data_IF_284637235515
#
_entry.id   IF_284637235515
#
_cell.length_a   1.000
_cell.length_b   1.000
_cell.length_c   1.000
_cell.angle_alpha   90.00
_cell.angle_beta   90.00
_cell.angle_gamma   90.00
#
_symmetry.space_group_name_H-M   'P 1'
#
loop_
_entity.id
_entity.type
_entity.pdbx_description
1 polymer ?
#
# COMPACT_ATOMS: atom_id res chain seq x y z
N UNK A 1 -0.33 -22.47 1.39
CA UNK A 1 1.12 -22.20 1.62
C UNK A 1 1.54 -24.09 1.43
N UNK A 2 2.65 -24.09 0.64
CA UNK A 2 3.63 -25.58 0.27
C UNK A 2 4.91 -25.14 1.01
N UNK A 3 5.55 -25.83 2.41
CA UNK A 3 6.21 -25.34 2.66
C UNK A 3 7.38 -26.97 2.26
N UNK A 4 8.49 -26.50 1.56
CA UNK A 4 9.39 -27.23 0.82
C UNK A 4 10.71 -27.32 1.58
N UNK A 5 11.21 -26.15 1.50
CA UNK A 5 12.39 -26.03 2.30
C UNK A 5 12.88 -24.80 2.81
N UNK A 6 13.25 -24.09 3.53
CA UNK A 6 13.73 -22.79 4.38
C UNK A 6 14.29 -21.88 3.45
N UNK A 7 14.55 -21.93 2.16
CA UNK A 7 15.14 -21.22 1.23
C UNK A 7 14.46 -21.63 0.27
N UNK A 8 12.93 -22.01 0.25
CA UNK A 8 12.30 -22.29 -1.26
C UNK A 8 11.11 -23.00 -0.89
N UNK A 9 9.78 -22.06 -1.07
CA UNK A 9 8.25 -22.01 0.00
C UNK A 9 6.92 -21.93 -1.58
N UNK A 10 5.89 -22.65 -1.56
CA UNK A 10 5.21 -21.99 -2.37
C UNK A 10 3.90 -21.25 -1.88
N UNK A 11 2.93 -20.18 -2.23
CA UNK A 11 1.96 -19.72 -1.79
C UNK A 11 1.23 -19.58 -3.32
N UNK A 12 0.05 -20.30 -2.97
CA UNK A 12 -1.17 -19.96 -4.50
C UNK A 12 -2.49 -19.61 -4.07
N UNK A 13 -3.23 -19.57 -4.93
CA UNK A 13 -4.61 -18.84 -4.85
C UNK A 13 -5.05 -17.67 -4.72
N UNK A 14 -5.72 -16.90 -3.83
CA UNK A 14 -6.08 -15.73 -3.93
C UNK A 14 -4.96 -15.48 -2.52
N UNK A 15 -4.04 -13.83 -3.03
CA UNK A 15 -2.91 -13.86 -2.02
C UNK A 15 -2.46 -12.44 -2.09
N UNK A 16 -1.96 -11.84 -0.90
CA UNK A 16 -1.72 -10.38 -0.91
C UNK A 16 -0.69 -10.25 -1.63
N UNK A 17 -0.74 -9.05 -2.62
CA UNK A 17 0.47 -8.59 -3.07
C UNK A 17 1.45 -8.11 -2.30
N UNK A 18 3.08 -8.54 -2.25
CA UNK A 18 3.89 -8.26 -0.84
C UNK A 18 4.72 -6.81 -1.54
N UNK A 19 4.06 -5.78 -1.35
CA UNK A 19 4.23 -4.35 -1.35
C UNK A 19 4.07 -3.52 -0.85
N UNK A 20 4.83 -2.88 0.03
CA UNK A 20 4.95 -1.71 0.83
C UNK A 20 4.74 -2.60 2.15
N UNK A 21 3.90 -1.66 2.72
CA UNK A 21 4.72 -1.76 4.62
C UNK A 21 2.89 -2.68 5.19
N UNK A 22 1.95 -2.01 4.84
CA UNK A 22 0.79 -1.61 5.30
C UNK A 22 -0.28 -2.77 4.56
N UNK A 23 -0.03 -3.33 3.22
CA UNK A 23 -0.71 -4.39 2.42
C UNK A 23 -0.95 -5.44 2.85
N UNK A 24 0.67 -6.27 3.87
CA UNK A 24 0.42 -7.38 4.33
C UNK A 24 0.06 -7.90 5.39
N UNK A 25 -0.13 -6.21 6.56
CA UNK A 25 -0.35 -5.75 7.70
C UNK A 25 -1.12 -5.28 7.65
N UNK A 26 -2.52 -5.23 6.93
CA UNK A 26 -3.90 -4.41 6.62
C UNK A 26 -4.82 -4.33 7.91
N UNK A 27 -4.64 -5.55 8.96
CA UNK A 27 -5.14 -5.13 10.49
C UNK A 27 -5.62 -4.10 10.85
N UNK A 28 -6.38 -3.54 11.61
CA UNK A 28 -6.47 -2.66 12.14
C UNK A 28 -5.66 -2.48 13.23
N UNK A 29 -5.27 -3.03 14.03
CA UNK A 29 -4.57 -3.15 15.31
C UNK A 29 -3.15 -3.02 15.24
N UNK A 30 -2.72 -3.34 13.90
CA UNK A 30 -1.22 -3.06 13.34
C UNK A 30 -0.57 -1.90 12.99
N UNK A 31 -1.53 -0.85 11.91
CA UNK A 31 -0.88 0.43 12.06
C UNK A 31 -1.60 1.79 12.70
N UNK A 32 -1.03 2.63 12.47
CA UNK A 32 -1.64 4.04 13.66
C UNK A 32 -2.04 4.67 12.63
N UNK A 33 -3.28 5.09 13.40
CA UNK A 33 -4.32 5.50 13.43
C UNK A 33 -5.35 5.03 12.28
N UNK A 34 -6.78 5.96 12.31
CA UNK A 34 -7.55 4.97 11.89
C UNK A 34 -7.95 5.08 10.55
N UNK A 35 -7.41 5.78 9.43
CA UNK A 35 -6.91 5.50 8.57
C UNK A 35 -5.19 5.03 8.12
N UNK A 36 -5.00 3.71 7.26
CA UNK A 36 -3.90 3.50 6.58
C UNK A 36 -2.98 4.88 6.10
N UNK A 37 -2.29 4.90 5.89
CA UNK A 37 -1.21 6.05 5.36
C UNK A 37 -1.89 6.04 4.10
N UNK A 38 -2.17 7.32 3.70
CA UNK A 38 -2.42 7.93 2.37
C UNK A 38 -1.94 7.10 1.04
N UNK A 39 -0.33 7.46 1.44
CA UNK A 39 0.54 6.80 0.02
C UNK A 39 0.38 5.47 -0.12
N UNK A 40 0.03 4.04 0.64
CA UNK A 40 0.16 3.29 1.00
C UNK A 40 -1.72 2.80 0.97
N UNK A 41 -2.49 4.15 0.39
CA UNK A 41 -4.20 3.71 -0.12
C UNK A 41 -4.10 4.15 -1.80
N UNK A 42 -3.50 5.44 -1.92
CA UNK A 42 -3.60 5.66 -3.39
C UNK A 42 -2.31 5.75 -4.26
N UNK A 43 -1.29 5.42 -3.62
CA UNK A 43 0.01 4.75 -4.56
C UNK A 43 -0.38 3.65 -4.58
N UNK A 44 0.51 2.83 -3.40
CA UNK A 44 0.63 1.60 -3.50
C UNK A 44 -1.01 0.93 -2.66
N UNK A 45 -1.98 0.28 -3.11
CA UNK A 45 -3.55 -0.31 -3.14
C UNK A 45 -2.89 -1.18 -1.67
N UNK A 46 -3.42 -0.55 -0.51
CA UNK A 46 -3.77 -1.41 0.86
C UNK A 46 -4.61 -2.61 0.42
N UNK A 47 -4.82 -4.12 1.12
CA UNK A 47 -5.92 -5.40 1.11
C UNK A 47 -6.12 -5.48 -0.72
N UNK A 48 -4.69 -5.10 -0.75
CA UNK A 48 -4.34 -5.47 -2.54
C UNK A 48 -4.20 -7.21 -2.93
N UNK A 49 -5.28 -7.60 -2.89
CA UNK A 49 -5.32 -9.68 -3.50
C UNK A 49 -5.85 -9.82 -4.76
N UNK A 50 -4.51 -10.54 -4.86
CA UNK A 50 -4.68 -11.27 -6.58
C UNK A 50 -4.71 -12.39 -6.13
N UNK A 51 -5.22 -13.37 -7.86
CA UNK A 51 -4.87 -14.76 -7.92
C UNK A 51 -3.62 -15.07 -8.47
N UNK A 52 -2.84 -15.60 -7.80
CA UNK A 52 -1.61 -16.10 -8.55
C UNK A 52 -0.84 -17.11 -7.64
N UNK A 53 0.78 -17.18 -8.08
CA UNK A 53 1.65 -18.21 -7.34
C UNK A 53 2.82 -16.71 -6.90
N UNK A 54 3.24 -17.08 -5.73
CA UNK A 54 4.34 -16.56 -5.03
C UNK A 54 4.94 -17.82 -4.62
N UNK A 55 6.61 -17.82 -4.77
CA UNK A 55 7.54 -18.29 -4.04
C UNK A 55 8.31 -17.58 -3.39
N UNK A 56 8.73 -17.92 -1.92
CA UNK A 56 8.86 -17.21 -0.83
C UNK A 56 10.18 -17.99 -0.07
N UNK A 57 11.23 -17.20 0.68
CA UNK A 57 12.02 -18.23 1.63
C UNK A 57 12.79 -17.34 1.68
N UNK A 58 13.68 -17.90 2.80
CA UNK A 58 14.94 -16.92 3.42
C UNK A 58 15.83 -17.50 4.30
N UNK A 59 17.19 -16.70 3.99
CA UNK A 59 18.78 -17.31 4.86
C UNK A 59 18.83 -16.20 6.20
N UNK A 60 19.03 -16.39 7.30
CA UNK A 60 19.66 -15.85 8.63
C UNK A 60 18.48 -14.37 8.61
N UNK A 61 19.08 -13.24 8.57
CA UNK A 61 18.29 -12.02 8.29
C UNK A 61 17.76 -11.82 6.51
N UNK A 62 17.74 -12.45 5.76
CA UNK A 62 16.93 -12.00 4.57
C UNK A 62 16.29 -13.14 4.21
N UNK A 63 14.70 -12.44 3.68
CA UNK A 63 13.87 -12.98 3.13
C UNK A 63 13.61 -12.68 1.76
N UNK A 64 12.44 -13.06 0.92
CA UNK A 64 12.14 -12.64 -0.32
C UNK A 64 10.85 -13.34 -0.73
N UNK A 65 9.68 -12.39 -1.16
CA UNK A 65 8.89 -13.00 -1.84
C UNK A 65 8.96 -12.58 -3.71
N UNK A 66 8.54 -13.60 -4.52
CA UNK A 66 8.48 -13.65 -5.99
C UNK A 66 7.57 -14.18 -6.81
N UNK A 67 6.44 -13.47 -7.28
CA UNK A 67 5.57 -14.78 -7.76
C UNK A 67 4.97 -13.72 -9.32
N UNK A 68 4.36 -14.10 -10.16
CA UNK A 68 2.96 -14.41 -10.70
C UNK A 68 1.63 -13.98 -10.14
N UNK A 69 1.18 -13.08 -10.64
CA UNK A 69 -0.19 -12.83 -10.29
C UNK A 69 -1.23 -12.43 -11.63
N UNK A 70 -2.17 -12.10 -11.61
CA UNK A 70 -3.18 -11.43 -12.33
C UNK A 70 -2.94 -9.78 -12.06
N UNK A 71 -2.60 -9.27 -13.27
CA UNK A 71 -2.50 -8.05 -13.13
C UNK A 71 -4.20 -6.94 -13.35
N UNK A 72 -4.10 -6.04 -13.22
CA UNK A 72 -5.22 -4.71 -12.69
C UNK A 72 -6.04 -4.37 -13.57
N UNK A 73 -7.70 -4.30 -13.36
CA UNK A 73 -8.32 -3.62 -14.42
C UNK A 73 -7.85 -2.00 -14.62
N UNK A 74 -7.65 -1.69 -15.96
CA UNK A 74 -7.80 -0.56 -16.01
C UNK A 74 -9.45 0.01 -15.88
N UNK A 75 -10.32 -0.25 -16.10
CA UNK A 75 -11.62 0.42 -15.60
C UNK A 75 -11.92 1.32 -14.37
N UNK A 76 -10.98 0.92 -13.32
CA UNK A 76 -10.96 1.08 -12.46
C UNK A 76 -9.75 2.16 -11.96
N UNK A 77 -9.36 2.93 -12.54
CA UNK A 77 -8.27 3.67 -12.81
C UNK A 77 -8.81 5.49 -12.44
N UNK A 78 -8.30 6.17 -11.37
CA UNK A 78 -8.36 7.43 -12.06
C UNK A 78 -7.47 8.44 -11.03
N UNK A 79 -7.85 9.68 -11.02
CA UNK A 79 -6.88 10.14 -10.12
C UNK A 79 -6.66 10.55 -8.91
N UNK A 80 -7.80 10.06 -8.55
CA UNK A 80 -7.55 10.21 -6.72
C UNK A 80 -6.55 9.02 -6.36
N UNK A 81 -6.95 7.58 -6.45
CA UNK A 81 -6.35 7.20 -6.15
C UNK A 81 -5.35 5.94 -7.29
N UNK A 82 -5.10 6.81 -8.28
CA UNK A 82 -4.33 6.20 -9.49
C UNK A 82 -4.77 4.65 -9.85
N UNK A 83 -4.27 3.88 -9.63
CA UNK A 83 -4.26 2.13 -9.76
C UNK A 83 -5.24 1.42 -8.65
N UNK A 84 -5.83 2.15 -7.49
CA UNK A 84 -6.85 1.69 -6.56
C UNK A 84 -7.71 0.74 -6.90
N UNK A 85 -8.20 1.43 -7.64
CA UNK A 85 -9.96 1.01 -7.96
C UNK A 85 -9.82 0.03 -9.37
N UNK A 86 -8.57 -0.63 -9.65
CA UNK A 86 -8.19 -1.74 -10.51
C UNK A 86 -8.12 -2.93 -9.69
N UNK A 87 -8.19 -3.15 -8.70
CA UNK A 87 -7.94 -4.78 -8.31
C UNK A 87 -9.13 -5.32 -8.11
N UNK A 88 -9.14 -6.87 -8.64
CA UNK A 88 -9.45 -7.79 -9.09
C UNK A 88 -10.50 -7.90 -7.82
N UNK A 89 -9.77 -8.37 -6.27
CA UNK A 89 -9.93 -9.02 -5.85
C UNK A 89 -10.11 -10.34 -5.73
N UNK A 90 -9.90 -11.16 -6.40
CA UNK A 90 -10.02 -12.60 -6.60
C UNK A 90 -11.47 -12.58 -8.02
N UNK A 91 -12.30 -12.92 -7.66
CA UNK A 91 -13.55 -13.73 -7.89
C UNK A 91 -13.92 -12.87 -9.60
N UNK A 92 -13.09 -12.00 -10.15
CA UNK A 92 -13.57 -10.90 -11.28
C UNK A 92 -11.98 -11.29 -12.17
N UNK A 93 -10.88 -11.76 -11.50
CA UNK A 93 -9.47 -11.71 -11.94
C UNK A 93 -9.74 -12.05 -13.65
N UNK A 94 -8.94 -11.49 -14.39
CA UNK A 94 -8.20 -11.93 -15.89
C UNK A 94 -7.52 -12.38 -15.95
N UNK A 95 -7.04 -13.33 -16.44
CA UNK A 95 -5.75 -14.34 -16.61
C UNK A 95 -5.00 -13.95 -17.72
N UNK A 96 -5.71 -12.98 -18.25
CA UNK A 96 -4.72 -12.56 -20.18
C UNK A 96 -3.58 -11.65 -19.81
N UNK A 97 -3.69 -10.62 -18.37
CA UNK A 97 -3.03 -9.89 -17.99
C UNK A 97 -1.96 -10.33 -16.65
N UNK A 98 -0.84 -10.91 -16.98
CA UNK A 98 0.07 -11.57 -16.43
C UNK A 98 0.59 -10.01 -15.11
N UNK A 99 0.75 -10.59 -13.92
CA UNK A 99 2.01 -9.20 -13.34
C UNK A 99 2.71 -9.98 -12.39
N UNK A 100 4.13 -9.53 -12.54
CA UNK A 100 5.46 -10.00 -11.41
C UNK A 100 5.45 -9.44 -10.45
N UNK A 101 5.80 -10.02 -9.38
CA UNK A 101 5.95 -8.87 -7.80
C UNK A 101 7.15 -9.61 -7.75
N UNK A 102 8.18 -8.82 -7.22
CA UNK A 102 9.26 -9.40 -5.96
C UNK A 102 10.03 -8.48 -4.77
N UNK A 103 10.12 -8.68 -3.96
CA UNK A 103 10.11 -8.24 -2.40
C UNK A 103 11.22 -8.70 -1.46
N UNK A 104 11.71 -7.80 -1.26
CA UNK A 104 13.45 -8.49 -0.40
C UNK A 104 13.00 -7.64 1.14
N UNK A 105 13.23 -8.67 2.22
CA UNK A 105 13.21 -7.91 3.32
C UNK A 105 14.66 -7.85 4.24
N UNK A 106 14.94 -6.97 4.84
CA UNK A 106 16.41 -7.58 5.31
C UNK A 106 16.46 -6.99 6.90
N UNK A 107 16.71 -7.82 7.61
CA UNK A 107 16.23 -7.35 9.33
C UNK A 107 17.65 -6.99 9.92
N UNK A 108 18.21 -5.99 10.03
CA UNK A 108 19.79 -5.33 9.85
C UNK A 108 20.31 -5.36 11.47
N UNK A 109 19.05 -5.39 12.12
CA UNK A 109 19.31 -5.90 13.70
C UNK A 109 17.98 -6.23 14.60
N UNK A 110 17.87 -6.60 15.71
CA UNK A 110 16.58 -6.80 16.20
C UNK A 110 15.60 -5.82 16.37
N UNK A 111 14.16 -5.63 15.91
CA UNK A 111 13.66 -5.12 15.50
C UNK A 111 14.06 -4.14 14.52
N UNK A 112 14.56 -3.88 14.09
CA UNK A 112 15.07 -2.61 12.24
C UNK A 112 15.50 -3.81 11.14
N UNK A 113 14.11 -3.68 10.36
CA UNK A 113 13.74 -4.18 8.89
C UNK A 113 14.06 -3.39 8.07
N UNK A 114 13.87 -3.45 7.08
CA UNK A 114 14.15 -2.64 5.91
C UNK A 114 14.09 -3.56 4.49
N UNK A 115 13.26 -2.85 3.72
CA UNK A 115 12.89 -3.71 2.57
C UNK A 115 12.67 -3.21 0.97
N UNK A 116 11.87 -3.58 0.28
CA UNK A 116 11.90 -3.04 -1.06
C UNK A 116 10.86 -4.03 -1.75
N UNK A 117 10.32 -3.36 -2.68
CA UNK A 117 9.47 -4.20 -3.85
C UNK A 117 9.53 -3.40 -4.88
N UNK A 118 9.52 -4.20 -5.78
CA UNK A 118 8.64 -4.14 -6.93
C UNK A 118 7.94 -4.33 -7.79
N UNK A 119 6.80 -4.17 -8.37
CA UNK A 119 5.44 -4.47 -9.09
C UNK A 119 5.58 -4.19 -10.76
N UNK A 120 5.50 -5.65 -11.74
CA UNK A 120 5.03 -4.68 -12.95
C UNK A 120 3.88 -5.60 -13.31
N UNK A 121 3.06 -5.25 -14.47
CA UNK A 121 1.73 -5.74 -14.68
C UNK A 121 1.15 -4.85 -15.63
N UNK A 122 0.61 -5.90 -16.12
CA UNK A 122 -0.33 -5.85 -17.31
C UNK A 122 -1.81 -5.04 -16.96
N UNK A 123 -2.09 -4.25 -18.01
CA UNK A 123 -3.39 -4.33 -17.37
C UNK A 123 -4.65 -3.94 -19.07
N UNK A 124 -5.88 -4.50 -18.36
CA UNK A 124 -6.70 -4.75 -19.92
C UNK A 124 -8.40 -4.10 -18.97
N UNK A 125 -9.20 -3.74 -19.90
CA UNK A 125 -10.77 -3.83 -19.45
C UNK A 125 -10.97 -4.88 -19.41
N UNK A 126 -12.82 -4.90 -18.45
CA UNK A 126 -13.60 -5.69 -18.39
C UNK A 126 -13.28 -7.03 -16.92
N UNK A 127 -13.44 -7.52 -16.89
CA UNK A 127 -13.95 -8.97 -15.91
C UNK A 127 -13.50 -10.01 -16.26
N UNK A 128 -13.16 -11.37 -15.65
CA UNK A 128 -12.62 -12.56 -16.13
C UNK A 128 -13.62 -13.06 -16.79
N UNK A 129 -13.36 -13.49 -18.24
CA UNK A 129 -13.99 -14.35 -19.02
C UNK A 129 -14.77 -13.32 -20.36
N UNK A 130 -14.68 -11.59 -20.18
CA UNK A 130 -14.58 -11.13 -20.52
C UNK A 130 -13.36 -11.07 -21.90
N UNK A 131 -13.79 -11.37 -23.22
CA UNK A 131 -12.46 -10.92 -23.79
C UNK A 131 -12.03 -9.31 -24.23
N UNK A 132 -10.68 -8.84 -24.21
CA UNK A 132 -10.55 -7.81 -23.90
C UNK A 132 -10.78 -7.18 -25.77
N UNK A 133 -11.15 -6.40 -25.86
CA UNK A 133 -11.98 -5.81 -27.00
C UNK A 133 -11.16 -4.78 -27.57
N UNK A 134 -10.70 -4.72 -28.74
CA UNK A 134 -9.73 -3.86 -29.45
C UNK A 134 -10.40 -2.33 -29.41
N UNK A 135 -9.22 -1.51 -29.08
CA UNK A 135 -9.70 -0.42 -28.85
C UNK A 135 -9.83 0.34 -27.15
N UNK A 136 -9.89 -0.96 -26.34
CA UNK A 136 -10.22 -1.15 -25.11
C UNK A 136 -8.53 -0.63 -24.15
N UNK A 137 -9.19 -0.07 -23.21
CA UNK A 137 -7.67 1.00 -21.87
C UNK A 137 -6.84 0.16 -21.86
N UNK A 138 -5.90 -0.18 -22.15
CA UNK A 138 -4.62 -1.67 -22.48
C UNK A 138 -3.34 -0.56 -21.60
N UNK A 139 -2.50 -1.26 -21.07
CA UNK A 139 -1.25 -0.54 -20.35
C UNK A 139 -0.55 -1.71 -19.11
N UNK A 140 0.31 -0.77 -18.76
CA UNK A 140 2.07 -1.53 -17.38
C UNK A 140 1.87 -0.27 -16.73
N UNK A 141 2.06 -1.34 -15.65
CA UNK A 141 2.14 -0.73 -13.94
C UNK A 141 2.69 -0.88 -13.71
N UNK A 142 4.11 0.23 -13.46
CA UNK A 142 5.64 -0.16 -12.96
C UNK A 142 5.63 0.61 -11.27
N UNK A 143 5.23 0.19 -10.19
CA UNK A 143 6.09 0.33 -9.00
C UNK A 143 6.94 -0.43 -8.16
N UNK A 144 7.75 0.49 -7.71
CA UNK A 144 8.73 0.23 -6.62
C UNK A 144 8.60 1.17 -5.51
N UNK A 145 9.03 0.60 -4.44
CA UNK A 145 8.50 0.98 -3.15
C UNK A 145 10.33 0.17 -2.55
N UNK A 146 10.47 1.25 -1.38
CA UNK A 146 11.83 1.18 -0.34
C UNK A 146 11.29 1.65 0.72
N UNK A 147 11.88 1.09 2.23
CA UNK A 147 10.96 0.91 3.04
C UNK A 147 11.95 0.71 4.96
N UNK A 148 11.76 1.50 5.56
CA UNK A 148 12.55 0.96 6.87
C UNK A 148 11.36 0.80 7.98
N UNK A 149 11.36 0.13 8.79
CA UNK A 149 10.76 0.07 10.02
C UNK A 149 11.47 -0.42 11.45
N UNK A 150 11.33 0.22 12.37
CA UNK A 150 12.17 0.30 13.34
C UNK A 150 11.09 0.01 14.74
N UNK A 151 10.93 -0.87 15.12
CA UNK A 151 10.68 -1.37 16.84
C UNK A 151 11.37 -1.75 17.77
N UNK A 152 11.33 -0.43 19.02
CA UNK A 152 12.21 -1.05 19.80
C UNK A 152 11.67 -0.80 21.02
N UNK A 153 11.28 -1.95 21.56
CA UNK A 153 10.88 -1.73 23.65
C UNK A 153 9.19 -0.94 23.05
N UNK A 154 9.04 0.45 23.18
CA UNK A 154 8.19 1.41 22.90
C UNK A 154 8.24 2.12 22.08
N UNK A 155 9.18 2.16 21.34
CA UNK A 155 9.35 3.12 20.38
C UNK A 155 9.11 2.41 18.81
N UNK A 156 7.81 2.69 17.83
CA UNK A 156 7.64 2.32 16.60
C UNK A 156 8.33 3.72 15.64
N UNK A 157 9.14 3.71 14.91
CA UNK A 157 9.29 4.36 13.35
C UNK A 157 9.17 3.48 12.08
N UNK A 158 8.87 4.19 11.34
CA UNK A 158 8.22 3.87 9.73
C UNK A 158 8.53 4.89 8.90
N UNK A 159 9.15 4.27 7.99
CA UNK A 159 9.37 5.25 6.53
C UNK A 159 8.93 4.14 5.84
N UNK A 160 8.67 5.07 4.52
CA UNK A 160 8.16 4.90 3.13
C UNK A 160 8.60 5.85 1.86
N UNK A 161 8.94 5.32 0.61
CA UNK A 161 9.12 5.82 -0.64
C UNK A 161 8.72 4.91 -1.82
N UNK A 162 7.75 5.46 -2.42
CA UNK A 162 7.53 5.05 -3.84
C UNK A 162 7.13 6.09 -4.75
N UNK A 163 7.41 5.03 -5.96
CA UNK A 163 7.40 5.82 -7.57
C UNK A 163 6.50 4.96 -8.14
N UNK A 164 5.58 5.30 -8.56
CA UNK A 164 4.23 4.70 -9.45
C UNK A 164 4.55 5.09 -10.84
N UNK A 165 4.65 4.30 -12.13
CA UNK A 165 4.64 4.82 -13.24
C UNK A 165 3.54 4.08 -14.17
N UNK A 166 2.58 4.53 -14.85
CA UNK A 166 1.52 4.03 -15.65
C UNK A 166 1.96 4.31 -17.20
N UNK A 167 2.31 3.55 -17.92
CA UNK A 167 2.21 3.08 -19.43
C UNK A 167 0.86 2.71 -19.99
N UNK A 168 0.63 3.47 -21.22
CA UNK A 168 -0.67 2.39 -22.00
C UNK A 168 -0.89 2.66 -23.35
N UNK A 169 -1.96 1.84 -23.99
CA UNK A 169 -2.12 2.27 -25.78
C UNK A 169 -2.68 3.52 -25.60
N UNK A 170 -3.37 4.17 -26.94
CA UNK A 170 -3.99 5.37 -27.03
C UNK A 170 -5.05 5.58 -26.72
N UNK A 171 -6.01 4.57 -25.97
CA UNK A 171 -7.47 4.75 -25.37
C UNK A 171 -6.93 4.86 -24.44
N UNK A 172 -6.19 4.40 -23.38
CA UNK A 172 -5.53 4.39 -21.97
C UNK A 172 -5.11 6.02 -22.03
N UNK A 173 -4.19 6.68 -22.87
CA UNK A 173 -3.38 8.26 -22.67
C UNK A 173 -3.99 9.02 -23.34
N UNK A 174 -5.47 8.83 -24.10
CA UNK A 174 -6.56 9.86 -24.71
C UNK A 174 -8.10 9.90 -23.36
N UNK A 175 -7.53 8.88 -22.42
CA UNK A 175 -8.44 9.52 -20.96
C UNK A 175 -8.43 11.10 -21.13
N UNK A 176 -9.42 11.43 -20.91
CA UNK A 176 -9.44 13.15 -20.43
C UNK A 176 -8.80 13.59 -19.23
N UNK A 177 -7.84 14.26 -20.29
CA UNK A 177 -6.74 14.99 -19.70
C UNK A 177 -6.58 15.63 -17.83
N UNK A 178 -5.99 14.88 -17.08
CA UNK A 178 -5.74 14.44 -15.81
C UNK A 178 -7.04 13.23 -15.25
N UNK A 179 -7.52 12.52 -15.71
CA UNK A 179 -8.57 11.40 -15.17
C UNK A 179 -6.66 10.69 -14.82
N UNK A 180 -6.34 10.24 -15.07
CA UNK A 180 -5.31 8.81 -14.47
C UNK A 180 -3.90 9.91 -14.78
N UNK A 181 -3.27 9.71 -13.59
CA UNK A 181 -1.49 10.15 -14.02
C UNK A 181 -0.63 9.27 -14.23
N UNK A 182 0.19 9.52 -15.33
CA UNK A 182 1.26 8.97 -16.08
C UNK A 182 2.25 8.21 -14.99
N UNK A 183 2.59 9.22 -14.44
CA UNK A 183 3.81 8.88 -12.72
C UNK A 183 2.77 9.38 -11.56
N UNK A 184 3.33 8.77 -10.59
CA UNK A 184 2.67 9.27 -9.07
C UNK A 184 3.84 9.05 -8.50
N UNK A 185 4.35 9.82 -7.39
CA UNK A 185 5.46 9.24 -6.07
C UNK A 185 4.74 9.61 -4.93
N UNK A 186 5.39 9.08 -3.82
CA UNK A 186 4.63 9.63 -2.32
C UNK A 186 5.91 8.94 -1.68
N UNK A 187 5.81 9.14 -0.10
CA UNK A 187 6.85 9.28 0.57
C UNK A 187 6.00 9.73 1.93
N UNK A 188 6.35 8.58 3.36
CA UNK A 188 6.07 9.19 4.38
C UNK A 188 6.79 8.74 5.68
N UNK A 189 6.87 9.45 7.06
CA UNK A 189 7.54 9.32 7.92
C UNK A 189 6.56 9.18 9.03
N UNK A 190 7.03 8.35 9.86
CA UNK A 190 5.59 8.20 11.24
C UNK A 190 6.49 7.58 12.54
N UNK A 191 6.21 8.14 13.59
CA UNK A 191 6.67 7.49 15.28
C UNK A 191 5.44 7.81 15.99
N UNK A 192 5.57 6.43 16.32
CA UNK A 192 4.79 6.05 17.78
C UNK A 192 5.36 5.51 19.18
N UNK A 193 4.98 6.16 19.96
CA UNK A 193 5.41 5.78 21.30
C UNK A 193 4.28 5.05 22.17
N UNK A 194 4.38 4.08 22.74
CA UNK A 194 3.51 3.40 23.59
C UNK A 194 4.02 3.83 25.07
N UNK A 195 3.04 4.95 25.50
CA UNK A 195 3.14 5.58 26.46
C UNK A 195 2.62 4.44 28.12
N UNK A 196 1.81 3.56 28.01
CA UNK A 196 1.59 2.66 28.94
C UNK A 196 3.00 1.85 29.71
N UNK A 197 4.29 1.37 28.52
CA UNK A 197 5.27 1.54 29.57
C UNK A 197 6.32 2.32 30.47
N UNK A 198 5.45 3.65 30.91
CA UNK A 198 5.49 4.37 31.58
C UNK A 198 5.02 4.48 32.79
N UNK A 199 3.75 4.10 32.78
CA UNK A 199 2.22 4.09 33.63
C UNK A 199 2.38 2.86 34.51
N UNK A 200 1.97 1.80 33.24
CA UNK A 200 2.39 0.28 33.50
C UNK A 200 2.97 -0.62 32.87
N UNK A 201 4.56 -0.66 33.41
CA UNK A 201 5.44 -1.56 33.09
C UNK A 201 5.05 -2.95 32.63
N UNK A 202 5.03 -3.88 31.69
CA UNK A 202 4.04 -4.71 31.59
C UNK A 202 3.57 -5.39 31.66
N UNK A 203 2.04 -4.77 31.33
CA UNK A 203 1.29 -3.80 30.84
C UNK A 203 0.51 -4.89 29.24
N UNK A 204 -0.72 -5.69 29.16
CA UNK A 204 -0.96 -6.17 27.96
C UNK A 204 -1.81 -5.20 27.21
N UNK A 205 -1.90 -3.98 27.84
CA UNK A 205 -2.56 -2.97 27.10
C UNK A 205 -1.66 -1.76 26.46
N UNK A 206 -1.76 -1.35 25.52
CA UNK A 206 -0.72 -0.02 24.76
C UNK A 206 -1.77 1.38 24.98
N UNK A 207 -1.31 2.09 24.56
CA UNK A 207 -1.51 3.83 24.56
C UNK A 207 -0.41 4.63 23.90
N UNK A 208 -1.05 4.80 22.71
CA UNK A 208 0.01 5.00 21.55
C UNK A 208 -0.12 5.86 21.02
N UNK A 209 0.20 7.29 21.60
CA UNK A 209 0.23 8.59 20.96
C UNK A 209 1.48 8.20 19.78
N UNK A 210 0.73 9.14 18.16
CA UNK A 210 1.59 8.63 17.08
C UNK A 210 1.36 10.33 15.89
N UNK A 211 2.59 10.26 15.27
CA UNK A 211 2.44 11.54 14.23
C UNK A 211 2.87 10.34 13.18
N UNK A 212 2.64 11.25 11.87
CA UNK A 212 2.34 11.42 10.31
C UNK A 212 2.63 11.75 9.72
N UNK A 213 3.51 12.24 9.06
CA UNK A 213 3.76 13.39 7.97
C UNK A 213 3.62 12.56 6.77
N UNK A 214 3.02 12.71 5.58
CA UNK A 214 3.29 12.40 4.47
C UNK A 214 3.29 13.41 2.88
N UNK A 215 3.51 13.26 2.11
CA UNK A 215 3.57 13.98 0.64
C UNK A 215 3.43 12.82 -0.31
N UNK A 216 2.37 12.91 -1.28
CA UNK A 216 1.79 12.31 -2.40
C UNK A 216 1.79 13.11 -3.39
N UNK A 217 1.54 12.57 -4.66
CA UNK A 217 1.35 13.44 -6.11
C UNK A 217 0.78 12.02 -7.05
N UNK A 218 -0.47 11.92 -6.85
CA UNK A 218 -1.08 11.21 -8.13
C UNK A 218 -0.78 11.86 -9.66
N UNK A 219 -0.58 13.17 -9.74
CA UNK A 219 -0.63 13.28 -11.28
C UNK A 219 0.73 14.17 -10.98
N UNK A 220 2.00 13.28 -10.65
CA UNK A 220 3.24 13.70 -10.75
C UNK A 220 3.57 14.17 -12.57
N UNK A 221 2.88 13.29 -13.42
CA UNK A 221 2.90 13.41 -14.62
C UNK A 221 2.08 13.12 -15.26
N UNK A 222 1.45 13.75 -16.26
CA UNK A 222 0.22 13.07 -16.98
C UNK A 222 0.24 13.37 -18.09
N UNK A 223 -0.52 11.83 -18.83
CA UNK A 223 -0.41 11.76 -20.45
C UNK A 223 -0.59 12.87 -21.07
N UNK A 224 -2.03 13.80 -20.95
CA UNK A 224 -2.01 14.40 -21.88
C UNK A 224 -2.39 16.06 -21.40
N UNK A 225 -2.17 17.20 -21.46
CA UNK A 225 -2.64 17.99 -20.81
C UNK A 225 -1.32 19.12 -19.76
N UNK A 226 -2.30 19.56 -18.72
CA UNK A 226 -0.94 20.21 -17.27
C UNK A 226 -1.24 19.35 -16.15
N UNK A 227 -0.55 18.82 -15.58
CA UNK A 227 -0.64 18.02 -14.54
C UNK A 227 -1.24 19.44 -13.39
N UNK A 228 -2.02 18.57 -12.34
CA UNK A 228 -2.88 19.33 -11.86
C UNK A 228 -2.38 19.22 -10.39
N UNK A 229 -2.24 20.05 -10.10
CA UNK A 229 -1.80 20.64 -8.35
C UNK A 229 -2.12 19.92 -7.30
N UNK A 230 -3.35 20.21 -7.51
CA UNK A 230 -4.98 19.42 -6.61
C UNK A 230 -4.57 18.29 -6.10
N UNK A 231 -3.14 17.45 -6.66
CA UNK A 231 -3.52 16.16 -6.48
C UNK A 231 -1.71 15.59 -5.78
N UNK A 232 -1.30 17.10 -5.58
CA UNK A 232 -0.10 17.14 -4.68
C UNK A 232 -0.44 17.40 -3.56
N UNK A 233 -0.60 16.23 -2.52
CA UNK A 233 -0.70 16.50 -1.12
C UNK A 233 -0.10 16.57 -0.41
N UNK A 234 0.21 17.55 1.08
CA UNK A 234 0.85 17.47 2.33
C UNK A 234 -0.64 17.04 3.37
N UNK A 235 -0.07 15.99 4.07
CA UNK A 235 -0.95 15.36 5.25
C UNK A 235 -0.25 15.20 6.34
N UNK A 236 -0.68 15.86 7.54
CA UNK A 236 0.28 15.79 8.73
C UNK A 236 -1.29 14.70 9.98
N UNK A 237 -0.88 14.13 10.32
CA UNK A 237 -1.60 13.29 11.33
C UNK A 237 -1.10 13.14 12.46
N UNK A 238 -2.30 13.33 13.43
CA UNK A 238 -1.57 13.24 14.68
C UNK A 238 -2.55 12.40 15.56
N UNK A 239 -1.99 11.54 16.50
CA UNK A 239 -3.64 10.88 17.06
C UNK A 239 -3.31 9.89 18.45
N UNK A 240 -4.17 9.42 18.97
CA UNK A 240 -3.75 8.20 19.82
C UNK A 240 -4.22 6.48 19.40
N UNK A 241 -3.68 5.60 19.47
CA UNK A 241 -4.05 4.84 19.64
C UNK A 241 -4.32 3.76 20.78
N UNK A 242 -5.64 3.50 21.50
CA UNK A 242 -5.57 2.67 22.74
C UNK A 242 -6.06 0.96 22.27
N UNK A 243 -5.27 0.53 22.59
CA UNK A 243 -5.15 -1.04 23.15
C UNK A 243 -5.55 -1.65 24.06
N UNK A 244 -6.83 -2.12 24.75
CA UNK A 244 -7.35 -2.23 25.99
C UNK A 244 -6.89 -4.05 25.82
N UNK A 245 -6.97 -4.45 24.70
CA UNK A 245 -6.72 -6.34 24.66
C UNK A 245 -5.82 -5.90 23.03
N UNK A 246 -4.91 -7.16 23.25
CA UNK A 246 -4.39 -7.27 22.01
C UNK A 246 -4.91 -7.15 20.69
N UNK A 247 -6.25 -7.47 20.30
CA UNK A 247 -6.91 -8.11 19.21
C UNK A 247 -8.05 -6.48 19.52
N UNK A 248 -7.72 -5.61 20.11
CA UNK A 248 -8.91 -4.87 19.95
C UNK A 248 -8.11 -3.68 19.86
N UNK A 249 -8.49 -2.57 19.21
CA UNK A 249 -7.97 -1.01 19.15
C UNK A 249 -9.07 -0.24 19.18
N UNK A 250 -8.60 0.91 19.90
CA UNK A 250 -9.78 2.11 19.57
C UNK A 250 -8.58 3.83 19.19
N UNK A 251 -9.01 4.26 18.12
CA UNK A 251 -8.41 5.18 17.77
C UNK A 251 -9.04 6.70 17.56
N UNK A 252 -8.22 7.71 17.30
CA UNK A 252 -8.44 8.94 17.41
C UNK A 252 -7.51 9.60 16.37
N UNK A 253 -7.57 10.59 15.57
CA UNK A 253 -6.73 11.09 15.11
C UNK A 253 -7.43 12.47 14.11
N UNK A 254 -6.55 13.27 14.27
CA UNK A 254 -6.72 14.52 13.75
C UNK A 254 -5.45 14.50 12.30
N UNK A 255 -6.16 14.81 11.39
CA UNK A 255 -5.60 15.52 9.97
C UNK A 255 -5.32 16.58 8.74
N UNK A 256 -4.44 17.67 9.46
CA UNK A 256 -3.99 18.19 8.88
C UNK A 256 -3.48 17.85 7.42
N UNK A 257 -4.94 18.78 6.61
CA UNK A 257 -4.60 18.55 4.88
C UNK A 257 -4.16 19.77 4.30
N UNK A 258 -2.55 20.06 4.08
CA UNK A 258 -1.99 21.01 3.50
C UNK A 258 -2.20 20.47 2.07
N UNK A 259 -3.65 21.05 1.27
CA UNK A 259 -2.97 20.69 -0.02
C UNK A 259 -3.91 21.93 -1.50
N UNK A 260 -3.68 21.80 -2.29
CA UNK A 260 -4.07 22.98 -3.40
C UNK A 260 -5.29 22.36 -3.66
N UNK A 261 -5.53 21.23 -3.08
CA UNK A 261 -7.18 21.07 -3.04
C UNK A 261 -7.99 21.69 -1.70
N UNK A 262 -9.34 21.88 -2.00
CA UNK A 262 -10.12 22.60 -1.07
C UNK A 262 -10.34 21.32 0.47
N UNK A 263 -9.31 20.21 0.34
CA UNK A 263 -9.67 19.18 1.43
C UNK A 263 -9.68 19.73 2.62
N UNK A 264 -11.25 19.82 3.51
CA UNK A 264 -11.05 19.87 4.26
C UNK A 264 -10.09 19.10 5.82
N UNK A 265 -10.03 19.92 6.74
CA UNK A 265 -8.93 18.83 8.11
C UNK A 265 -9.86 17.72 8.41
N UNK A 266 -9.48 17.04 9.04
CA UNK A 266 -10.46 15.90 9.51
C UNK A 266 -10.11 15.18 10.67
N UNK A 267 -11.34 15.09 11.63
CA UNK A 267 -11.35 14.44 12.64
C UNK A 267 -11.72 12.93 12.60
N UNK A 268 -10.87 11.98 13.26
CA UNK A 268 -11.45 10.61 12.93
C UNK A 268 -11.49 10.11 14.00
N UNK A 269 -12.52 9.06 14.50
CA UNK A 269 -12.81 7.88 15.13
C UNK A 269 -13.08 6.39 14.86
N UNK A 270 -12.30 5.96 15.31
CA UNK A 270 -12.65 4.29 14.89
C UNK A 270 -12.38 3.22 15.92
N UNK A 271 -12.79 1.91 16.09
CA UNK A 271 -12.70 0.79 16.88
C UNK A 271 -12.11 -0.02 16.06
N UNK A 272 -11.30 -1.05 16.11
CA UNK A 272 -10.88 -2.03 15.34
C UNK A 272 -10.79 -3.17 16.14
N UNK A 273 -11.30 -4.75 15.56
CA UNK A 273 -10.80 -5.89 16.05
C UNK A 273 -10.51 -6.58 15.12
N UNK A 274 -10.17 -7.89 16.00
CA UNK A 274 -9.50 -9.14 14.77
C UNK A 274 -9.70 -10.16 15.65
N UNK A 275 -10.49 -11.40 15.13
CA UNK A 275 -10.76 -12.41 15.57
C UNK A 275 -9.70 -13.67 15.48
#
# INVERSE_FOLDING_TARGET
DFLLTPLFNLRTGLVLVPIGIVNKYHEPTVYHGVFRPDVETNIIPTTWREIGIIFFGGEGSLSYEAGILNGMKSDGFDNKGWVRGGRYKGGKANGDNPALVANLEYELLTGFNMGGAYYHGETGQGDGGDEVKAGEKEGTINIWEVHAVYSHRSLDLKGLFTRGVLDGNSALESSPPGEVGKEVQGWYIEAAYDMMYLIRPGSVKALSPFIRYEEYDTHKEVFTGVRDTRFSRTVTTAGLDFKPHPNVVIKTDYQWRDTESDLPDQLNLGVGFIF
#
